data_IF_493269157273
#
_entry.id   IF_493269157273
#
_cell.length_a   1.000
_cell.length_b   1.000
_cell.length_c   1.000
_cell.angle_alpha   90.00
_cell.angle_beta   90.00
_cell.angle_gamma   90.00
#
_symmetry.space_group_name_H-M   'P 1'
#
loop_
_entity.id
_entity.type
_entity.pdbx_description
1 polymer ?
#
# COMPACT_ATOMS: atom_id res chain seq x y z
N UNK A 1 72.57 4.69 -0.86
CA UNK A 1 71.62 4.77 -0.44
C UNK A 1 70.13 3.85 -0.76
N UNK A 2 69.72 3.00 -0.22
CA UNK A 2 68.30 2.39 -0.28
C UNK A 2 66.87 2.78 -0.44
N UNK A 3 66.32 3.65 -1.07
CA UNK A 3 65.15 4.01 -0.66
C UNK A 3 63.92 2.89 -0.39
N UNK A 4 63.50 2.74 0.71
CA UNK A 4 62.45 1.43 1.01
C UNK A 4 61.45 2.67 0.52
N UNK A 5 60.44 2.17 -0.31
CA UNK A 5 59.00 2.32 -0.65
C UNK A 5 57.81 1.58 -0.01
N UNK A 6 56.93 2.01 1.72
CA UNK A 6 56.24 1.79 2.24
C UNK A 6 55.39 1.79 0.79
N UNK A 7 54.52 0.71 0.62
CA UNK A 7 53.33 0.67 -0.31
C UNK A 7 52.43 0.62 1.04
N UNK A 8 51.27 1.37 1.70
CA UNK A 8 50.27 1.53 2.77
C UNK A 8 48.84 0.41 1.98
N UNK A 9 49.21 -0.21 2.14
CA UNK A 9 47.54 -1.18 1.85
C UNK A 9 46.44 -0.36 2.44
N UNK A 10 45.75 0.49 2.09
CA UNK A 10 44.70 0.92 3.10
C UNK A 10 43.03 -0.50 2.40
N UNK A 11 43.33 -1.27 3.83
CA UNK A 11 42.01 -2.09 3.73
C UNK A 11 40.68 -1.02 3.81
N UNK A 12 39.76 -1.15 3.14
CA UNK A 12 38.48 -0.21 2.80
C UNK A 12 37.52 -1.28 3.60
N UNK A 13 37.58 -1.32 4.66
CA UNK A 13 36.19 -1.74 4.86
C UNK A 13 35.52 -1.13 4.55
N UNK A 14 34.45 -1.75 3.64
CA UNK A 14 32.84 -1.86 3.74
C UNK A 14 32.02 -1.76 4.31
N UNK A 15 31.68 -1.00 5.52
CA UNK A 15 31.17 -1.58 6.31
C UNK A 15 29.53 -1.69 5.59
N UNK A 16 28.85 -2.59 5.64
CA UNK A 16 27.92 -2.90 5.04
C UNK A 16 26.93 -2.60 6.37
N UNK A 17 26.16 -1.34 5.81
CA UNK A 17 25.17 -0.84 6.73
C UNK A 17 24.05 -1.71 6.76
N UNK A 18 24.34 -2.65 7.25
CA UNK A 18 22.66 -3.38 7.54
C UNK A 18 21.46 -2.42 7.85
N UNK A 19 20.42 -2.63 6.81
CA UNK A 19 19.45 -1.71 7.26
C UNK A 19 18.47 -2.11 8.30
N UNK A 20 19.09 -1.82 9.35
CA UNK A 20 18.25 -2.42 10.81
C UNK A 20 17.21 -1.54 10.48
N UNK A 21 16.22 -1.96 11.08
CA UNK A 21 14.95 -1.87 10.98
C UNK A 21 14.84 -0.48 12.28
N UNK A 22 14.55 0.54 11.70
CA UNK A 22 15.12 2.15 12.54
C UNK A 22 13.80 2.34 13.30
N UNK A 23 12.69 1.62 13.60
CA UNK A 23 11.73 1.88 14.33
C UNK A 23 10.44 1.84 13.28
N UNK A 24 8.91 2.69 13.78
CA UNK A 24 8.24 2.67 13.24
C UNK A 24 8.39 3.20 11.72
N UNK A 25 7.46 2.43 10.51
CA UNK A 25 7.62 2.90 9.39
C UNK A 25 6.80 2.73 8.18
N UNK A 26 7.13 2.57 7.10
CA UNK A 26 6.35 1.96 5.88
C UNK A 26 7.56 1.51 4.66
N UNK A 27 7.01 0.20 4.58
CA UNK A 27 7.80 -0.53 3.99
C UNK A 27 7.24 -1.30 2.76
N UNK A 28 7.86 -1.92 1.87
CA UNK A 28 7.38 -2.97 1.29
C UNK A 28 8.26 -4.70 1.53
N UNK A 29 7.41 -5.15 2.02
CA UNK A 29 7.72 -6.71 2.49
C UNK A 29 8.69 -7.41 1.53
N UNK A 30 9.03 -7.92 1.02
CA UNK A 30 9.91 -8.76 -0.87
C UNK A 30 10.26 -9.69 0.53
N UNK A 31 9.79 -11.18 -0.51
CA UNK A 31 10.74 -12.30 0.05
C UNK A 31 11.90 -12.57 -0.83
N UNK A 32 12.68 -12.66 0.38
CA UNK A 32 14.49 -12.74 -1.07
C UNK A 32 14.99 -13.69 -1.68
N UNK A 33 14.03 -14.96 -1.45
CA UNK A 33 14.44 -16.45 -2.50
C UNK A 33 13.31 -15.85 -3.72
N UNK A 34 11.73 -15.49 -3.87
CA UNK A 34 11.12 -15.37 -4.71
C UNK A 34 11.16 -14.20 -5.35
N UNK A 35 11.50 -12.86 -4.91
CA UNK A 35 11.32 -11.82 -5.45
C UNK A 35 9.83 -11.10 -5.10
N UNK A 36 9.34 -12.00 -4.92
CA UNK A 36 7.87 -11.40 -4.73
C UNK A 36 7.11 -10.68 -3.50
N UNK A 37 6.35 -9.52 -3.55
CA UNK A 37 6.16 -8.57 -2.65
C UNK A 37 4.80 -9.15 -2.04
N UNK A 38 4.41 -8.72 -0.69
CA UNK A 38 3.63 -9.10 0.09
C UNK A 38 2.47 -7.53 -0.13
N UNK A 39 1.07 -8.30 -0.60
CA UNK A 39 0.09 -7.35 -0.78
C UNK A 39 -0.92 -7.78 0.80
N UNK A 40 -1.46 -6.96 0.85
CA UNK A 40 -2.90 -7.46 1.76
C UNK A 40 -4.36 -7.06 1.00
N UNK A 41 -4.99 -8.29 1.34
CA UNK A 41 -6.56 -8.25 0.44
C UNK A 41 -7.59 -8.34 1.57
N UNK A 42 -8.62 -8.97 1.76
CA UNK A 42 -9.81 -8.92 2.50
C UNK A 42 -10.11 -10.52 2.45
N UNK A 43 -9.90 -11.07 1.83
CA UNK A 43 -9.71 -12.38 1.39
C UNK A 43 -9.54 -13.71 2.84
N UNK A 44 -10.58 -14.29 3.23
CA UNK A 44 -9.88 -15.19 3.81
C UNK A 44 -8.53 -16.19 3.70
N UNK A 45 -7.94 -15.47 3.74
CA UNK A 45 -6.28 -15.84 3.41
C UNK A 45 -6.15 -17.58 4.30
N UNK A 46 -4.88 -17.91 3.31
CA UNK A 46 -4.26 -19.03 4.35
C UNK A 46 -3.59 -19.13 5.39
N UNK A 47 -2.98 -17.69 5.43
CA UNK A 47 -2.42 -17.22 6.79
C UNK A 47 -3.48 -17.42 8.34
N UNK A 48 -3.64 -17.74 8.53
CA UNK A 48 -4.04 -18.33 10.08
C UNK A 48 -3.32 -19.30 11.29
N UNK A 49 -2.83 -18.67 11.95
CA UNK A 49 -2.49 -19.45 13.14
C UNK A 49 -3.81 -20.05 14.59
N UNK A 50 -5.01 -19.39 13.94
CA UNK A 50 -6.38 -20.19 14.37
C UNK A 50 -7.20 -20.65 13.55
N UNK A 51 -7.89 -21.69 13.59
CA UNK A 51 -8.93 -22.26 12.58
C UNK A 51 -10.61 -21.73 13.02
N UNK A 52 -10.13 -20.23 13.93
CA UNK A 52 -11.30 -19.90 14.70
C UNK A 52 -11.41 -18.49 14.64
N UNK A 53 -10.60 -17.83 13.71
CA UNK A 53 -10.66 -15.94 13.38
C UNK A 53 -11.24 -16.14 12.11
N UNK A 54 -11.92 -15.34 12.48
CA UNK A 54 -13.19 -14.66 11.45
C UNK A 54 -12.22 -13.09 10.50
N UNK A 55 -12.09 -12.94 11.25
CA UNK A 55 -10.91 -11.50 10.72
C UNK A 55 -9.17 -11.69 10.41
N UNK A 56 -8.90 -12.48 9.62
CA UNK A 56 -7.47 -12.73 8.80
C UNK A 56 -7.60 -11.91 7.39
N UNK A 57 -6.74 -11.69 7.16
CA UNK A 57 -6.99 -10.84 6.00
C UNK A 57 -6.08 -11.81 5.24
N UNK A 58 -5.81 -11.87 4.21
CA UNK A 58 -5.42 -12.47 3.40
C UNK A 58 -3.91 -11.91 2.87
N UNK A 59 -2.55 -12.50 2.68
CA UNK A 59 -1.43 -12.21 1.86
C UNK A 59 -1.24 -12.80 0.15
N UNK A 60 -1.07 -12.01 -0.15
CA UNK A 60 -1.45 -12.46 -1.55
C UNK A 60 0.55 -12.03 -2.28
N UNK A 61 1.20 -13.00 -2.98
CA UNK A 61 2.59 -12.26 -3.06
C UNK A 61 2.68 -12.24 -4.43
N UNK A 62 3.18 -11.03 -5.08
CA UNK A 62 3.52 -11.25 -6.76
C UNK A 62 4.43 -10.72 -7.14
N UNK A 63 5.27 -10.75 -8.00
CA UNK A 63 6.27 -10.25 -8.40
C UNK A 63 6.17 -8.75 -9.21
N UNK A 64 5.51 -8.49 -9.38
CA UNK A 64 4.82 -6.90 -10.95
C UNK A 64 5.29 -5.85 -9.35
N UNK A 65 6.66 -5.45 -9.99
CA UNK A 65 7.17 -4.33 -9.19
C UNK A 65 6.10 -2.60 -9.53
N UNK A 66 6.13 -2.68 -11.04
CA UNK A 66 5.02 -1.79 -11.22
C UNK A 66 3.86 -1.69 -11.02
N UNK A 67 3.36 -2.56 -10.33
CA UNK A 67 1.86 -2.73 -9.39
C UNK A 67 2.38 -1.92 -8.16
N UNK A 68 3.38 -2.81 -7.37
CA UNK A 68 3.51 -2.78 -5.93
C UNK A 68 3.75 -0.82 -5.72
N UNK A 69 4.94 -0.34 -6.71
CA UNK A 69 4.65 1.17 -6.91
C UNK A 69 3.77 2.23 -6.87
N UNK A 70 2.51 1.39 -7.08
CA UNK A 70 1.44 2.46 -7.57
C UNK A 70 0.12 1.69 -6.68
N UNK A 71 0.20 0.71 -6.21
CA UNK A 71 -1.06 -0.27 -5.46
C UNK A 71 -0.78 -0.14 -3.83
N UNK A 72 -1.95 1.31 -3.14
CA UNK A 72 -1.61 0.63 -1.75
C UNK A 72 -1.60 -0.52 -0.85
N UNK A 73 -1.96 -1.54 -1.57
CA UNK A 73 -2.17 -3.06 -0.50
C UNK A 73 -0.81 -3.37 -0.20
N UNK A 74 0.32 -2.69 -1.06
CA UNK A 74 1.87 -3.08 -1.30
C UNK A 74 2.36 -2.38 -0.04
N UNK A 75 1.74 -1.37 0.70
CA UNK A 75 2.66 -0.46 1.76
C UNK A 75 2.10 -0.95 2.78
N UNK A 76 3.03 -1.53 4.02
CA UNK A 76 3.02 -2.16 5.49
C UNK A 76 2.85 -1.27 6.15
N UNK A 77 2.35 -0.64 6.73
CA UNK A 77 3.15 0.21 8.41
C UNK A 77 3.52 -1.25 9.26
N UNK A 78 5.25 -1.20 9.98
CA UNK A 78 5.42 -1.96 10.80
C UNK A 78 5.89 -0.83 12.25
N UNK A 79 4.82 -0.84 13.30
CA UNK A 79 5.02 -1.02 14.42
C UNK A 79 5.69 -1.47 15.01
N UNK A 80 6.46 -1.00 16.42
CA UNK A 80 6.98 -1.72 17.76
C UNK A 80 6.19 -1.65 18.33
N UNK A 81 6.24 -2.85 19.04
CA UNK A 81 4.48 -3.18 20.28
C UNK A 81 5.69 -3.78 21.29
N UNK A 82 6.56 -3.12 21.68
CA UNK A 82 7.39 -3.89 23.17
C UNK A 82 8.57 -4.32 22.46
N UNK A 83 8.63 -5.43 22.62
CA UNK A 83 9.80 -6.54 22.07
C UNK A 83 9.53 -7.19 20.40
N UNK A 84 8.20 -7.39 20.39
CA UNK A 84 7.71 -7.59 19.18
C UNK A 84 7.26 -6.58 17.62
N UNK A 85 6.62 -6.76 16.44
CA UNK A 85 5.96 -5.93 15.86
C UNK A 85 4.87 -6.07 15.66
N UNK A 86 3.93 -5.18 15.28
CA UNK A 86 2.30 -5.34 14.02
C UNK A 86 2.92 -4.59 13.31
N UNK A 87 2.49 -5.66 12.08
CA UNK A 87 2.55 -5.61 10.81
C UNK A 87 1.46 -5.07 10.29
N UNK A 88 1.10 -3.77 10.26
CA UNK A 88 -0.32 -3.63 9.64
C UNK A 88 -0.34 -2.84 7.85
N UNK A 89 -1.93 -3.27 7.77
CA UNK A 89 -2.36 -2.72 5.92
C UNK A 89 -2.47 -1.37 5.89
N UNK A 90 -1.29 -1.00 5.12
CA UNK A 90 -1.80 0.47 4.66
C UNK A 90 -1.46 1.53 5.51
N UNK A 91 -1.76 1.19 7.54
CA UNK A 91 -1.74 2.56 8.32
C UNK A 91 -1.74 2.06 9.47
N UNK A 92 -1.64 3.20 10.31
CA UNK A 92 -1.35 3.09 11.69
C UNK A 92 -2.81 2.78 12.55
N UNK A 93 -3.97 2.49 12.23
CA UNK A 93 -5.28 2.38 12.33
C UNK A 93 -6.08 0.78 12.45
N UNK A 94 -5.58 0.15 11.45
CA UNK A 94 -6.75 -0.64 10.65
C UNK A 94 -6.58 -2.25 10.98
N UNK A 95 -5.99 -2.45 10.57
CA UNK A 95 -5.66 -4.20 10.44
C UNK A 95 -4.00 -4.51 10.03
N UNK A 96 -3.84 -5.45 11.55
CA UNK A 96 -3.18 -6.56 11.64
C UNK A 96 -3.00 -7.09 10.62
N UNK A 97 -1.93 -7.99 9.72
CA UNK A 97 -1.71 -8.70 8.56
C UNK A 97 -2.16 -9.91 9.14
N UNK A 98 -1.58 -10.08 10.13
CA UNK A 98 -1.16 -11.53 10.76
C UNK A 98 -2.47 -11.98 11.58
N UNK A 99 -3.24 -10.95 12.12
CA UNK A 99 -4.25 -11.03 13.43
C UNK A 99 -3.07 -11.05 14.58
N UNK A 100 -1.61 -11.18 15.22
CA UNK A 100 -1.03 -11.22 16.38
C UNK A 100 0.37 -10.27 15.41
N UNK A 101 0.81 -9.94 16.86
CA UNK A 101 2.48 -9.21 17.09
C UNK A 101 2.88 -10.30 16.41
N UNK A 102 4.31 -10.11 15.58
CA UNK A 102 5.57 -10.93 15.24
C UNK A 102 6.86 -10.42 15.93
N UNK A 103 7.28 -11.48 15.90
CA UNK A 103 8.99 -11.12 16.12
C UNK A 103 9.88 -10.97 14.61
N UNK A 104 10.96 -9.92 14.65
CA UNK A 104 11.39 -10.00 13.79
C UNK A 104 12.71 -10.08 13.74
N UNK A 105 13.41 -11.25 13.21
CA UNK A 105 14.83 -11.40 13.68
C UNK A 105 15.55 -11.31 12.83
N UNK A 106 16.60 -9.89 12.79
CA UNK A 106 17.57 -10.14 11.18
C UNK A 106 18.53 -11.42 11.33
N UNK A 107 19.10 -11.36 9.81
CA UNK A 107 20.15 -12.14 9.48
C UNK A 107 20.81 -11.23 9.18
N UNK A 108 22.55 -11.89 9.08
CA UNK A 108 23.89 -11.35 8.60
C UNK A 108 23.49 -11.23 7.36
N UNK A 109 22.68 -11.36 6.56
CA UNK A 109 22.72 -10.91 4.57
C UNK A 109 21.61 -9.59 4.99
N UNK A 110 21.27 -9.14 5.82
CA UNK A 110 20.30 -7.88 5.77
C UNK A 110 18.71 -8.22 5.60
N UNK A 111 18.62 -9.64 5.74
CA UNK A 111 17.04 -10.03 5.35
C UNK A 111 16.58 -10.36 7.08
N UNK A 112 15.20 -10.61 6.94
CA UNK A 112 14.57 -10.96 8.24
C UNK A 112 13.68 -11.95 8.18
N UNK A 113 13.89 -12.69 9.60
CA UNK A 113 12.37 -13.74 9.61
C UNK A 113 11.46 -13.14 10.31
N UNK A 114 10.16 -13.30 9.81
CA UNK A 114 9.64 -12.48 10.95
C UNK A 114 8.42 -13.96 11.27
N UNK A 115 8.28 -14.31 12.61
CA UNK A 115 7.86 -14.99 13.15
C UNK A 115 6.85 -15.04 14.50
N UNK A 116 6.28 -15.46 14.62
CA UNK A 116 5.23 -15.55 16.30
C UNK A 116 5.07 -16.85 17.39
N UNK A 117 5.28 -16.92 18.36
CA UNK A 117 4.76 -18.29 18.87
C UNK A 117 4.25 -18.52 19.90
N UNK A 118 2.94 -19.40 19.91
CA UNK A 118 1.82 -19.41 21.02
C UNK A 118 1.96 -21.09 20.55
N UNK A 119 1.85 -20.89 22.19
CA UNK A 119 1.39 -22.56 23.29
C UNK A 119 3.12 -23.31 23.00
N UNK A 120 4.01 -22.71 22.68
CA UNK A 120 5.60 -23.44 22.44
C UNK A 120 5.81 -23.50 21.14
N UNK A 121 4.50 -23.80 20.19
CA UNK A 121 4.82 -23.63 18.41
C UNK A 121 5.38 -22.26 17.93
N UNK A 122 6.63 -22.25 17.03
CA UNK A 122 6.90 -21.29 16.74
C UNK A 122 6.68 -21.54 14.71
N UNK A 123 5.91 -20.61 14.32
CA UNK A 123 5.95 -20.40 12.84
C UNK A 123 6.12 -19.24 12.01
N UNK A 124 6.62 -19.51 11.05
CA UNK A 124 7.46 -18.12 10.18
C UNK A 124 6.92 -17.89 8.87
N UNK A 125 6.64 -16.65 8.87
CA UNK A 125 5.74 -15.95 7.66
C UNK A 125 6.66 -16.57 6.39
N UNK A 126 6.22 -17.21 5.47
CA UNK A 126 6.65 -17.91 4.73
C UNK A 126 5.98 -17.40 2.74
N UNK A 127 7.09 -17.66 1.67
CA UNK A 127 6.60 -17.88 0.64
C UNK A 127 6.46 -19.07 -0.03
N UNK A 128 5.62 -19.61 -0.81
CA UNK A 128 5.38 -21.08 -1.12
C UNK A 128 6.76 -20.85 -1.94
N UNK A 129 7.53 -22.69 -1.83
CA UNK A 129 8.06 -23.27 -2.78
C UNK A 129 7.80 -23.89 -4.07
N UNK A 130 6.58 -23.85 -4.06
CA UNK A 130 5.55 -24.58 -5.21
C UNK A 130 4.94 -22.60 -5.90
N UNK A 131 5.76 -22.13 -7.07
CA UNK A 131 6.10 -20.87 -7.26
C UNK A 131 4.74 -19.95 -7.50
N UNK A 132 3.80 -21.28 -8.30
CA UNK A 132 2.13 -20.36 -9.04
C UNK A 132 1.39 -20.01 -8.17
N UNK A 133 1.32 -20.27 -6.50
CA UNK A 133 0.10 -19.97 -5.65
C UNK A 133 0.34 -18.83 -5.18
N UNK A 134 -0.49 -17.37 -5.23
CA UNK A 134 -0.42 -16.04 -5.07
C UNK A 134 -0.22 -16.29 -3.48
N UNK A 135 -0.37 -16.93 -2.87
CA UNK A 135 -0.31 -17.23 -0.75
C UNK A 135 0.65 -16.72 -0.79
N UNK A 136 0.88 -15.97 0.85
CA UNK A 136 2.10 -16.10 1.29
C UNK A 136 1.55 -17.17 2.15
N UNK A 137 2.50 -18.33 3.29
CA UNK A 137 1.79 -19.40 4.49
C UNK A 137 2.82 -19.13 5.61
N UNK A 138 2.35 -19.14 7.04
CA UNK A 138 3.11 -19.97 7.99
C UNK A 138 3.09 -21.18 7.73
N UNK A 139 4.46 -21.50 8.25
CA UNK A 139 5.15 -22.64 8.40
C UNK A 139 5.94 -22.85 9.97
N UNK A 140 6.12 -24.46 10.59
CA UNK A 140 6.55 -24.56 11.73
C UNK A 140 8.06 -24.32 11.42
N UNK A 141 8.85 -24.57 10.05
CA UNK A 141 10.48 -24.70 10.04
C UNK A 141 11.16 -22.97 9.98
N UNK A 142 11.92 -23.22 10.65
CA UNK A 142 12.90 -22.17 11.36
C UNK A 142 13.84 -21.56 10.06
N UNK A 143 14.56 -22.52 9.46
CA UNK A 143 15.09 -22.33 8.28
C UNK A 143 14.78 -22.22 6.84
N UNK A 144 15.36 -21.54 6.32
CA UNK A 144 15.29 -21.67 4.50
C UNK A 144 15.06 -19.91 3.96
N UNK A 145 15.64 -20.24 2.61
CA UNK A 145 15.55 -18.78 1.95
C UNK A 145 13.80 -18.32 1.41
N UNK A 146 13.18 -19.04 1.53
CA UNK A 146 11.84 -19.12 1.33
C UNK A 146 10.92 -18.28 2.57
N UNK A 147 11.77 -18.25 3.61
CA UNK A 147 11.36 -17.47 4.94
C UNK A 147 12.02 -16.79 5.30
N UNK A 148 12.94 -15.77 4.28
CA UNK A 148 13.83 -14.47 4.74
C UNK A 148 12.78 -13.63 3.60
N UNK A 149 12.75 -12.31 4.44
CA UNK A 149 12.22 -11.14 3.61
C UNK A 149 13.03 -9.95 3.82
N UNK A 150 12.75 -9.22 2.74
CA UNK A 150 13.40 -8.11 2.98
C UNK A 150 12.36 -6.91 3.37
N UNK A 151 12.92 -5.70 4.37
CA UNK A 151 12.12 -4.91 4.56
C UNK A 151 12.53 -4.04 3.89
N UNK A 152 12.11 -3.20 2.53
CA UNK A 152 12.21 -2.22 1.43
C UNK A 152 11.43 -0.88 2.56
N UNK A 153 12.40 0.14 3.28
CA UNK A 153 11.61 1.51 3.75
C UNK A 153 11.09 1.87 2.28
N UNK A 154 10.03 2.55 2.28
CA UNK A 154 9.53 3.39 1.14
C UNK A 154 9.90 4.61 1.30
N UNK A 155 10.67 5.01 -0.19
CA UNK A 155 11.23 6.67 -0.09
C UNK A 155 11.17 7.31 -1.38
N UNK A 156 10.58 8.53 -1.64
CA UNK A 156 10.49 9.13 -2.46
C UNK A 156 11.53 9.31 -3.49
N UNK A 157 12.87 9.37 -3.03
CA UNK A 157 14.00 9.77 -3.52
C UNK A 157 14.70 8.27 -4.29
N UNK A 158 13.96 7.09 -3.66
CA UNK A 158 14.75 5.74 -4.11
C UNK A 158 13.63 5.16 -5.45
N UNK A 159 14.55 3.98 -5.47
CA UNK A 159 13.50 3.43 -6.67
C UNK A 159 12.42 2.42 -5.60
N UNK A 160 12.17 2.26 -4.51
CA UNK A 160 11.39 1.94 -4.06
C UNK A 160 10.30 2.80 -3.41
N UNK A 161 10.00 3.88 -4.20
CA UNK A 161 8.83 5.04 -3.85
C UNK A 161 7.57 4.42 -3.70
N UNK A 162 6.27 5.72 -3.73
CA UNK A 162 5.22 5.01 -3.98
C UNK A 162 4.45 6.01 -4.82
N UNK A 163 3.87 5.69 -5.62
CA UNK A 163 3.44 6.91 -7.43
C UNK A 163 2.08 6.39 -7.23
N UNK A 164 0.93 7.69 -7.31
CA UNK A 164 -0.03 7.65 -8.00
C UNK A 164 -0.04 6.76 -9.42
N UNK A 165 -0.83 5.71 -9.92
CA UNK A 165 -1.19 5.53 -11.16
C UNK A 165 -2.04 6.49 -11.88
N UNK A 166 -1.67 7.41 -13.16
CA UNK A 166 -2.82 7.48 -13.31
C UNK A 166 -4.27 6.96 -14.53
N UNK A 167 -5.29 6.91 -14.21
CA UNK A 167 -6.22 5.89 -14.88
C UNK A 167 -6.78 7.03 -15.76
N UNK A 168 -7.17 8.49 -15.92
CA UNK A 168 -8.10 9.00 -17.10
C UNK A 168 -7.35 9.73 -17.27
N UNK A 169 -7.15 10.54 -18.91
CA UNK A 169 -6.57 11.51 -19.53
C UNK A 169 -8.00 12.22 -20.10
N UNK A 170 -8.12 13.98 -19.82
CA UNK A 170 -9.07 14.61 -20.05
C UNK A 170 -8.63 14.96 -21.30
N UNK A 171 -10.01 15.43 -22.07
CA UNK A 171 -9.31 15.97 -24.01
C UNK A 171 -8.51 17.18 -23.50
N UNK A 172 -8.08 18.21 -22.68
CA UNK A 172 -7.26 18.74 -22.34
C UNK A 172 -5.91 18.22 -22.10
N UNK A 173 -5.74 17.34 -22.25
CA UNK A 173 -4.68 16.63 -21.91
C UNK A 173 -4.26 16.38 -20.07
N UNK A 174 -5.10 16.83 -19.56
CA UNK A 174 -4.45 16.41 -17.98
C UNK A 174 -4.70 14.49 -17.10
N UNK A 175 -3.90 14.12 -16.42
CA UNK A 175 -4.19 13.24 -15.91
C UNK A 175 -4.61 12.77 -14.65
N UNK A 176 -5.33 12.24 -14.13
CA UNK A 176 -6.62 11.73 -13.17
C UNK A 176 -6.30 10.67 -12.91
N UNK A 177 -6.67 10.39 -11.46
CA UNK A 177 -7.10 9.29 -10.60
C UNK A 177 -7.97 9.39 -9.42
N UNK A 178 -8.68 8.21 -9.14
CA UNK A 178 -9.44 8.32 -8.12
C UNK A 178 -9.01 7.15 -6.87
N UNK A 179 -8.46 7.88 -6.26
CA UNK A 179 -7.60 7.50 -4.86
C UNK A 179 -8.09 7.45 -3.44
N UNK A 180 -7.72 6.96 -2.68
CA UNK A 180 -7.79 6.04 -1.50
C UNK A 180 -7.19 5.38 -0.66
N UNK A 181 -6.64 5.25 0.39
CA UNK A 181 -5.17 4.82 1.00
C UNK A 181 -5.40 5.04 2.44
N UNK A 182 -4.93 3.94 3.21
CA UNK A 182 -4.78 4.27 4.57
C UNK A 182 -3.84 4.82 5.51
N UNK A 183 -2.87 5.55 4.67
CA UNK A 183 -1.22 6.02 5.11
C UNK A 183 -1.67 7.88 4.69
N UNK A 184 -1.44 8.52 5.43
CA UNK A 184 -1.39 10.04 5.56
C UNK A 184 -0.35 10.63 4.30
N UNK A 185 -0.25 11.57 3.58
CA UNK A 185 1.18 11.29 2.76
C UNK A 185 0.61 12.99 2.10
N UNK A 186 1.82 13.52 1.63
CA UNK A 186 1.62 14.34 0.85
C UNK A 186 2.48 14.62 -0.57
N UNK A 187 2.56 15.50 -1.36
CA UNK A 187 3.07 15.27 -2.54
C UNK A 187 4.56 15.54 -2.93
N UNK A 188 5.16 14.56 -3.45
CA UNK A 188 6.60 14.67 -3.70
C UNK A 188 6.84 15.42 -4.80
N UNK A 189 6.27 14.72 -6.00
CA UNK A 189 6.36 15.40 -7.39
C UNK A 189 5.63 16.54 -7.76
N UNK A 190 6.22 17.59 -8.21
CA UNK A 190 5.31 18.35 -8.44
C UNK A 190 4.39 18.55 -9.73
N UNK A 191 3.80 19.58 -9.51
CA UNK A 191 2.25 19.68 -10.79
C UNK A 191 1.09 19.10 -10.09
N UNK A 192 1.09 17.94 -8.77
CA UNK A 192 -0.08 17.32 -8.76
C UNK A 192 -0.82 18.27 -7.68
N UNK A 193 -2.51 17.96 -8.07
CA UNK A 193 -3.19 18.22 -6.88
C UNK A 193 -4.53 17.37 -6.28
N UNK A 194 -4.53 17.42 -5.19
CA UNK A 194 -5.78 16.79 -4.53
C UNK A 194 -7.09 17.45 -4.89
N UNK A 195 -7.77 17.00 -5.15
CA UNK A 195 -9.94 17.05 -4.81
C UNK A 195 -10.75 16.42 -4.12
N UNK A 196 -12.00 16.91 -3.36
CA UNK A 196 -12.89 16.17 -3.08
C UNK A 196 -13.73 17.00 -3.18
N UNK A 197 -15.62 16.32 -2.99
CA UNK A 197 -16.63 16.77 -3.43
C UNK A 197 -17.15 17.37 -2.03
N UNK A 198 -17.71 18.55 -2.22
CA UNK A 198 -17.84 19.57 -1.23
C UNK A 198 -20.01 19.56 -1.29
N UNK A 199 -19.69 19.01 -2.62
CA UNK A 199 -21.77 19.55 -2.82
C UNK A 199 -22.51 18.86 -3.87
N UNK A 200 -22.87 18.61 -3.95
CA UNK A 200 -23.79 17.77 -5.65
C UNK A 200 -24.93 19.13 -5.54
N UNK A 201 -25.06 19.84 -6.96
CA UNK A 201 -26.01 21.02 -7.31
C UNK A 201 -26.76 20.50 -8.62
N UNK A 202 -28.04 20.11 -8.39
CA UNK A 202 -28.26 18.91 -9.84
C UNK A 202 -27.23 17.96 -10.47
N UNK A 203 -26.86 17.66 -11.68
CA UNK A 203 -26.38 17.05 -11.94
C UNK A 203 -24.45 17.18 -11.97
N UNK A 204 -24.11 18.11 -10.84
CA UNK A 204 -22.74 18.62 -10.79
C UNK A 204 -22.29 18.30 -9.64
N UNK A 205 -20.76 17.91 -9.50
CA UNK A 205 -20.20 17.60 -8.87
C UNK A 205 -20.10 19.27 -8.35
N UNK A 206 -20.04 19.94 -7.12
CA UNK A 206 -18.88 20.98 -6.67
C UNK A 206 -17.62 20.34 -6.13
N UNK A 207 -16.40 20.61 -6.68
CA UNK A 207 -15.09 20.18 -6.36
C UNK A 207 -14.63 21.20 -5.51
N UNK A 208 -13.64 21.11 -4.46
CA UNK A 208 -12.74 21.58 -3.52
C UNK A 208 -10.93 21.39 -3.52
N UNK A 209 -10.34 21.66 -4.16
CA UNK A 209 -9.20 21.81 -4.03
C UNK A 209 -8.63 21.16 -2.49
N UNK A 210 -8.05 20.51 -2.31
CA UNK A 210 -6.90 20.22 -0.70
C UNK A 210 -6.04 21.28 -0.81
N UNK A 211 -6.26 22.26 -0.17
CA UNK A 211 -5.18 23.47 0.71
C UNK A 211 -4.12 23.40 1.72
N UNK A 212 -4.15 21.95 2.02
CA UNK A 212 -3.40 21.27 2.90
C UNK A 212 -2.29 20.87 2.18
N UNK A 213 -0.47 20.95 2.88
CA UNK A 213 0.50 20.30 1.57
C UNK A 213 0.21 18.46 2.43
N UNK A 214 0.22 18.70 3.18
CA UNK A 214 -0.40 17.21 4.16
C UNK A 214 -1.71 16.77 4.18
N UNK A 215 -2.11 15.69 3.57
CA UNK A 215 -3.35 14.90 3.14
C UNK A 215 -3.94 14.09 4.64
N UNK A 216 -4.51 13.79 5.01
CA UNK A 216 -5.00 12.78 6.53
C UNK A 216 -5.03 11.40 5.50
N UNK A 217 -4.55 10.07 6.65
CA UNK A 217 -5.16 8.85 6.13
C UNK A 217 -6.69 8.84 6.14
N UNK A 218 -7.11 7.54 5.33
CA UNK A 218 -8.69 6.95 4.77
C UNK A 218 -9.06 8.97 4.39
N UNK A 219 -8.42 9.53 4.00
CA UNK A 219 -9.15 10.30 3.16
C UNK A 219 -9.43 10.13 1.19
N UNK A 220 -10.74 9.93 1.16
CA UNK A 220 -11.09 9.68 -0.24
C UNK A 220 -11.11 11.22 -1.38
N UNK A 221 -9.77 10.93 -2.31
CA UNK A 221 -9.70 11.72 -3.42
C UNK A 221 -9.77 11.76 -4.98
N UNK A 222 -10.06 12.95 -5.66
CA UNK A 222 -9.64 12.87 -6.83
C UNK A 222 -7.99 13.59 -6.93
N UNK A 223 -7.01 12.57 -7.46
CA UNK A 223 -5.89 13.35 -7.49
C UNK A 223 -5.62 13.61 -9.41
N UNK A 224 -5.24 15.25 -9.34
CA UNK A 224 -4.66 15.31 -10.52
C UNK A 224 -3.46 14.85 -10.68
N UNK A 225 -2.56 13.94 -11.86
CA UNK A 225 -1.35 13.56 -11.82
C UNK A 225 -0.38 14.96 -12.34
N UNK A 226 0.71 14.42 -12.29
CA UNK A 226 1.72 15.49 -13.12
C UNK A 226 2.16 14.79 -14.26
N UNK A 227 1.65 13.96 -14.59
CA UNK A 227 1.89 12.95 -15.91
C UNK A 227 1.18 11.79 -15.95
N UNK A 228 1.20 10.94 -17.27
CA UNK A 228 0.87 9.58 -17.07
C UNK A 228 1.64 8.30 -16.35
N UNK A 229 2.86 9.09 -15.96
CA UNK A 229 3.98 8.21 -15.84
C UNK A 229 3.81 7.94 -14.56
N UNK A 230 3.57 7.10 -13.71
CA UNK A 230 3.68 6.63 -12.15
C UNK A 230 5.00 7.04 -11.58
N UNK A 231 6.12 7.02 -11.72
CA UNK A 231 7.34 7.28 -11.49
C UNK A 231 7.47 9.16 -11.41
N UNK A 232 6.74 9.72 -12.08
CA UNK A 232 6.55 11.10 -11.68
C UNK A 232 5.39 11.88 -11.13
N UNK A 233 4.58 10.90 -10.53
CA UNK A 233 3.50 10.99 -9.60
C UNK A 233 4.05 10.77 -8.00
N UNK A 234 4.83 10.98 -7.80
CA UNK A 234 5.70 10.53 -6.32
C UNK A 234 4.52 10.94 -4.96
N UNK A 235 4.32 10.40 -4.49
CA UNK A 235 3.94 10.54 -3.06
C UNK A 235 5.32 10.38 -1.83
N UNK A 236 4.93 11.47 -0.76
CA UNK A 236 5.77 11.19 0.56
C UNK A 236 4.88 10.55 1.23
N UNK A 237 4.69 9.50 1.60
CA UNK A 237 3.84 8.79 3.10
C UNK A 237 4.27 8.94 4.41
N UNK A 238 3.84 9.51 5.18
CA UNK A 238 4.07 10.05 6.63
C UNK A 238 3.79 9.53 7.71
N UNK A 239 4.16 9.59 8.94
CA UNK A 239 4.03 9.16 10.06
C UNK A 239 2.61 9.52 11.23
N UNK A 240 2.74 11.22 10.04
CA UNK A 240 1.87 11.88 11.59
C UNK A 240 0.52 11.62 11.13
N UNK A 241 -0.21 12.05 12.45
CA UNK A 241 -1.77 11.48 12.20
C UNK A 241 -2.90 13.07 12.40
N UNK A 242 -3.55 13.61 11.19
CA UNK A 242 -4.37 14.55 11.12
C UNK A 242 -5.24 14.45 11.05
N UNK A 243 -6.25 15.18 11.38
CA UNK A 243 -8.02 15.30 11.27
C UNK A 243 -8.42 15.17 9.94
N UNK A 244 -9.34 14.16 9.80
CA UNK A 244 -9.95 13.99 8.53
C UNK A 244 -10.54 15.63 7.72
N UNK A 245 -10.62 15.45 6.56
CA UNK A 245 -11.11 16.32 5.87
C UNK A 245 -12.95 16.87 6.03
N UNK A 246 -13.20 17.99 6.49
CA UNK A 246 -14.59 18.15 6.78
C UNK A 246 -14.67 17.85 5.64
N UNK A 247 -16.63 18.19 5.50
CA UNK A 247 -17.24 18.12 4.39
C UNK A 247 -17.17 17.76 3.12
N UNK A 248 -16.24 16.34 3.10
CA UNK A 248 -15.83 15.96 1.84
C UNK A 248 -17.26 14.46 1.50
N UNK A 249 -17.68 14.69 0.40
CA UNK A 249 -18.60 13.50 0.12
C UNK A 249 -18.46 12.63 -0.81
N UNK A 250 -16.94 11.81 -1.11
CA UNK A 250 -16.62 11.06 -1.78
C UNK A 250 -16.39 9.77 -0.25
N UNK A 251 -16.57 8.74 -0.64
CA UNK A 251 -16.47 7.25 0.26
C UNK A 251 -14.94 7.10 -0.25
N UNK A 252 -14.25 6.64 0.89
CA UNK A 252 -13.24 5.45 -0.07
C UNK A 252 -13.72 3.67 0.29
N UNK A 253 -13.11 3.19 -0.67
CA UNK A 253 -12.90 1.84 -0.52
C UNK A 253 -11.36 1.43 -0.03
N UNK A 254 -11.39 0.14 0.99
CA UNK A 254 -10.08 0.34 1.08
C UNK A 254 -9.46 -0.89 0.73
N UNK A 255 -10.14 -2.39 0.87
CA UNK A 255 -9.81 -3.83 -0.01
C UNK A 255 -10.44 -3.98 -1.14
N UNK A 256 -9.69 -4.86 -1.89
CA UNK A 256 -9.93 -5.37 -3.34
C UNK A 256 -11.44 -6.04 -3.18
N UNK A 257 -12.59 -5.69 -3.91
CA UNK A 257 -13.77 -6.03 -4.08
C UNK A 257 -14.21 -6.62 -5.38
N UNK A 258 -13.27 -7.30 -5.70
CA UNK A 258 -13.43 -7.54 -7.70
C UNK A 258 -14.02 -9.26 -7.67
N UNK A 259 -13.70 -9.95 -5.66
CA UNK A 259 -14.24 -11.17 -6.02
C UNK A 259 -15.45 -11.35 -5.38
N UNK A 260 -16.68 -12.62 -5.14
CA UNK A 260 -17.46 -12.77 -4.56
C UNK A 260 -17.18 -13.35 -2.99
N UNK A 261 -15.93 -13.58 -2.91
CA UNK A 261 -15.24 -14.07 -1.64
C UNK A 261 -14.67 -13.09 -0.56
N UNK A 262 -14.44 -11.68 -1.30
CA UNK A 262 -14.08 -10.72 -0.46
C UNK A 262 -15.37 -10.71 0.63
N UNK A 263 -15.02 -10.13 2.17
CA UNK A 263 -15.46 -9.97 3.44
C UNK A 263 -16.04 -7.96 3.21
N UNK A 264 -15.01 -7.65 2.93
CA UNK A 264 -15.37 -6.08 2.83
C UNK A 264 -15.63 -5.46 1.47
N UNK A 265 -16.37 -6.23 0.62
CA UNK A 265 -16.89 -5.96 -0.59
C UNK A 265 -18.12 -4.86 -0.84
N UNK A 266 -17.98 -3.54 -1.30
CA UNK A 266 -18.80 -3.11 -1.73
C UNK A 266 -19.64 -3.26 -2.66
N UNK A 267 -20.35 -3.45 -2.74
CA UNK A 267 -21.65 -3.68 -4.46
C UNK A 267 -22.03 -2.18 -5.21
N UNK A 268 -21.47 -2.20 -5.77
CA UNK A 268 -21.91 -0.98 -6.99
C UNK A 268 -23.47 -0.89 -7.17
N UNK A 269 -23.93 -0.06 -6.47
CA UNK A 269 -25.53 0.46 -6.78
C UNK A 269 -25.53 2.26 -7.62
N UNK A 270 -26.17 1.43 -9.14
CA UNK A 270 -25.72 2.48 -9.83
C UNK A 270 -27.34 3.51 -9.79
N UNK A 271 -28.34 3.26 -9.01
CA UNK A 271 -28.94 4.53 -8.40
C UNK A 271 -28.35 5.65 -7.73
N UNK A 272 -27.54 5.28 -6.83
CA UNK A 272 -27.16 6.19 -5.77
C UNK A 272 -25.38 6.31 -5.94
N UNK A 273 -24.55 6.14 -6.78
CA UNK A 273 -23.28 5.66 -6.47
C UNK A 273 -22.62 6.29 -8.04
N UNK A 274 -21.78 6.97 -8.31
CA UNK A 274 -20.78 7.39 -9.00
C UNK A 274 -19.54 7.35 -8.66
N UNK A 275 -19.07 6.78 -10.16
CA UNK A 275 -17.41 6.73 -10.09
C UNK A 275 -16.77 7.69 -10.95
N UNK A 276 -15.29 7.79 -10.97
CA UNK A 276 -14.72 8.71 -11.40
C UNK A 276 -14.66 8.05 -12.68
N UNK A 277 -14.47 8.77 -14.04
CA UNK A 277 -14.26 8.30 -15.33
C UNK A 277 -14.60 9.80 -16.34
N UNK A 278 -14.57 8.94 -17.47
CA UNK A 278 -14.59 9.93 -18.46
C UNK A 278 -16.03 9.80 -19.34
N UNK A 279 -16.63 11.41 -19.12
CA UNK A 279 -17.75 11.75 -19.72
C UNK A 279 -17.82 11.31 -21.30
N UNK A 280 -18.82 11.55 -21.84
CA UNK A 280 -19.12 11.41 -23.33
C UNK A 280 -17.98 13.03 -24.10
N UNK A 281 -18.32 14.20 -23.41
CA UNK A 281 -17.73 15.34 -23.61
C UNK A 281 -16.25 15.17 -23.66
N UNK A 282 -14.87 14.38 -22.98
CA UNK A 282 -14.22 13.46 -23.13
C UNK A 282 -13.57 14.37 -21.46
N UNK A 283 -14.35 15.18 -20.70
CA UNK A 283 -14.14 15.32 -19.54
C UNK A 283 -13.90 14.16 -18.36
N UNK A 284 -13.02 14.50 -17.48
CA UNK A 284 -13.30 13.80 -16.37
C UNK A 284 -14.74 13.84 -15.08
N UNK A 285 -15.32 13.31 -14.62
CA UNK A 285 -16.40 13.46 -13.94
C UNK A 285 -17.19 12.18 -13.37
N UNK A 286 -18.14 12.24 -12.79
CA UNK A 286 -18.51 10.93 -11.87
C UNK A 286 -19.62 10.51 -12.72
N UNK A 287 -19.47 9.09 -12.96
CA UNK A 287 -20.46 8.34 -14.17
C UNK A 287 -21.27 7.51 -13.55
N UNK A 288 -22.01 7.20 -14.03
CA UNK A 288 -22.21 5.40 -13.68
C UNK A 288 -21.72 4.31 -14.19
N UNK A 289 -21.42 3.13 -13.66
CA UNK A 289 -20.82 1.98 -14.46
C UNK A 289 -21.48 0.96 -14.45
N UNK A 290 -21.10 -0.29 -15.32
CA UNK A 290 -21.07 -1.66 -15.05
C UNK A 290 -20.48 -2.92 -14.15
N UNK A 291 -19.58 -1.99 -13.30
CA UNK A 291 -19.04 -2.69 -12.45
C UNK A 291 -19.92 -3.08 -11.23
N UNK A 292 -19.71 -4.73 -11.41
CA UNK A 292 -20.45 -5.36 -9.88
C UNK A 292 -20.41 -4.54 -8.66
N UNK A 293 -19.04 -4.63 -7.97
CA UNK A 293 -18.05 -4.02 -6.74
C UNK A 293 -17.40 -3.13 -7.37
N UNK A 294 -17.17 -2.05 -6.19
CA UNK A 294 -16.45 -0.63 -6.18
C UNK A 294 -15.02 -1.48 -6.13
N UNK A 295 -13.74 -0.90 -6.76
CA UNK A 295 -12.57 -1.40 -6.75
C UNK A 295 -11.70 -0.83 -5.22
N UNK A 296 -10.38 -1.63 -4.93
CA UNK A 296 -9.96 -1.12 -3.74
C UNK A 296 -8.93 0.11 -4.15
N UNK A 297 -9.06 0.47 -3.14
CA UNK A 297 -7.90 2.10 -2.81
C UNK A 297 -8.76 2.85 -3.79
N UNK A 298 -10.02 2.98 -4.27
CA UNK A 298 -10.25 4.12 -5.05
C UNK A 298 -11.68 4.87 -4.33
N UNK A 299 -11.75 6.10 -4.62
CA UNK A 299 -12.93 6.83 -4.04
C UNK A 299 -14.12 6.54 -4.98
N UNK A 300 -15.32 7.09 -4.21
CA UNK A 300 -16.44 6.75 -5.37
C UNK A 300 -17.29 8.26 -4.49
N UNK A 301 -18.57 8.25 -5.03
CA UNK A 301 -19.44 9.98 -5.23
C UNK A 301 -20.96 9.27 -4.62
N UNK A 302 -21.36 9.17 -3.41
CA UNK A 302 -22.92 8.46 -3.53
C UNK A 302 -23.49 9.95 -3.72
N UNK A 303 -24.84 9.80 -4.59
CA UNK A 303 -25.77 11.02 -5.11
C UNK A 303 -26.94 10.01 -4.55
N UNK A 304 -28.01 11.19 -4.23
CA UNK A 304 -29.17 10.95 -4.34
C UNK A 304 -29.57 10.25 -4.96
N UNK A 305 -30.71 8.91 -5.00
CA UNK A 305 -31.64 8.70 -5.89
C UNK A 305 -32.36 9.38 -6.96
N UNK A 306 -32.35 8.90 -8.20
CA UNK A 306 -32.87 9.95 -9.05
C UNK A 306 -31.47 10.64 -10.46
N UNK A 307 -30.49 10.77 -9.35
CA UNK A 307 -29.19 11.82 -9.98
C UNK A 307 -28.80 11.61 -11.17
#
# INVERSE_FOLDING_TARGET
MKKVVFLGLALLTVSFVHAQLNGDGYYRVQNNKTGRFVYVTDDKGSISMSTTSADLYAIILWKDFNRAVSDPASVIYIQKVGTQYDLKSQGTGVYSIIGFYVSLRANTDGTYYAYATSSGITKYLGDSEFSDSPDGYLTSEGSGDYRKWKLNPIKQDDGNYFGVKSEFKDATGNNYASFYAEFPFSFYSTGMKAYYVTKIEGNMAVIKKVDNDLIPASTPLIIKCASDNTSENKLNIQTNSLAALSGNLLQGVYFQNSQPTHYNQVAYNPSTMRVLGLMSNGNVGFIKSSISYLPANKSYLVVPAGT
#
